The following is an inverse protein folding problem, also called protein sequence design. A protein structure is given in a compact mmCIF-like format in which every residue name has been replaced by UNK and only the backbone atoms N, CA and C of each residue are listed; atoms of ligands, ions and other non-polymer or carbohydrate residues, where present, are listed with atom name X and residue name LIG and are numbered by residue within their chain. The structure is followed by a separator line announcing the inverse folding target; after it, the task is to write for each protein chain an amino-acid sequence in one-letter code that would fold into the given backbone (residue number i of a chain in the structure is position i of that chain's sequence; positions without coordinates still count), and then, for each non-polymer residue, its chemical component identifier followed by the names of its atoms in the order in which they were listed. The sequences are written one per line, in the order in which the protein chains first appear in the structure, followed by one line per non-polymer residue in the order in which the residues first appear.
data_IF_771207321398
#
_entry.id   IF_771207321398
#
_cell.length_a   1.000
_cell.length_b   1.000
_cell.length_c   1.000
_cell.angle_alpha   90.00
_cell.angle_beta   90.00
_cell.angle_gamma   90.00
#
_symmetry.space_group_name_H-M   'P 1'
#
loop_
_entity.id
_entity.type
_entity.pdbx_description
1 polymer ?
#
# COMPACT_ATOMS: atom_id res chain seq x y z
N UNK A 1 -7.81 -9.49 4.09
CA UNK A 1 -6.94 -8.47 5.14
C UNK A 1 -5.37 -9.04 4.67
N UNK A 2 -4.51 -8.14 4.18
CA UNK A 2 -2.96 -8.67 4.34
C UNK A 2 -1.96 -7.88 4.79
N UNK A 3 -1.59 -8.38 5.93
CA UNK A 3 -0.84 -7.49 7.03
C UNK A 3 0.54 -7.93 6.49
N UNK A 4 1.03 -6.72 6.24
CA UNK A 4 2.78 -7.26 5.76
C UNK A 4 3.14 -8.48 5.15
N UNK A 5 2.15 -8.53 4.04
CA UNK A 5 3.06 -10.11 3.45
C UNK A 5 3.81 -10.34 2.88
N UNK A 6 4.59 -9.14 2.31
CA UNK A 6 5.81 -9.36 1.54
C UNK A 6 7.36 -8.62 2.86
N UNK A 7 7.30 -9.37 3.56
CA UNK A 7 7.75 -9.09 4.98
C UNK A 7 8.51 -10.30 5.10
N UNK A 8 10.10 -10.00 5.30
CA UNK A 8 10.76 -11.42 5.76
C UNK A 8 10.44 -12.55 4.32
N UNK A 9 10.36 -11.78 3.35
CA UNK A 9 10.09 -12.89 1.85
C UNK A 9 11.47 -12.72 1.13
N UNK A 10 11.44 -13.53 -0.08
CA UNK A 10 12.40 -13.36 -1.09
C UNK A 10 11.91 -12.39 -2.02
N UNK A 11 12.14 -11.85 -2.93
CA UNK A 11 11.82 -11.02 -4.20
C UNK A 11 11.06 -12.21 -4.66
N UNK A 12 11.38 -12.68 -4.89
CA UNK A 12 10.70 -13.94 -5.94
C UNK A 12 9.16 -14.76 -5.45
N UNK A 13 8.99 -14.09 -4.14
CA UNK A 13 7.87 -14.82 -3.58
C UNK A 13 7.19 -13.06 -3.32
N UNK A 14 7.74 -12.08 -3.20
CA UNK A 14 7.31 -10.80 -3.21
C UNK A 14 5.90 -10.61 -4.48
N UNK A 15 6.75 -11.42 -5.91
CA UNK A 15 6.05 -11.10 -7.13
C UNK A 15 4.91 -12.04 -6.78
N UNK A 16 5.12 -13.22 -6.46
CA UNK A 16 3.93 -14.00 -6.38
C UNK A 16 3.30 -13.53 -5.49
N UNK A 17 2.86 -13.17 -4.12
CA UNK A 17 2.09 -12.51 -3.69
C UNK A 17 1.35 -11.15 -4.12
N UNK A 18 1.64 -10.10 -4.72
CA UNK A 18 1.65 -9.15 -5.72
C UNK A 18 0.40 -10.04 -6.95
N UNK A 19 0.89 -10.82 -7.56
CA UNK A 19 0.19 -11.62 -8.82
C UNK A 19 -1.05 -11.72 -8.44
N UNK A 20 -0.95 -12.59 -6.90
CA UNK A 20 -2.00 -13.24 -6.42
C UNK A 20 -3.17 -12.46 -6.04
N UNK A 21 -2.65 -10.69 -5.35
CA UNK A 21 -3.55 -9.52 -4.95
C UNK A 21 -4.08 -9.50 -6.39
N UNK A 22 -3.43 -9.29 -7.72
CA UNK A 22 -4.06 -8.43 -9.01
C UNK A 22 -5.33 -9.74 -9.30
N UNK A 23 -4.89 -10.78 -9.09
CA UNK A 23 -5.94 -11.87 -9.59
C UNK A 23 -7.16 -12.10 -8.80
N UNK A 24 -7.20 -11.15 -7.65
CA UNK A 24 -8.04 -11.68 -7.18
C UNK A 24 -9.10 -10.02 -7.09
N UNK A 25 -8.24 -9.11 -7.28
CA UNK A 25 -8.93 -7.58 -7.79
C UNK A 25 -9.68 -8.28 -9.26
N UNK A 26 -9.28 -8.98 -10.27
CA UNK A 26 -9.73 -8.79 -11.18
C UNK A 26 -11.08 -9.70 -11.20
N UNK A 27 -11.06 -10.41 -9.90
CA UNK A 27 -12.24 -11.21 -10.08
C UNK A 27 -13.26 -10.87 -9.17
N UNK A 28 -13.13 -9.11 -8.49
CA UNK A 28 -14.31 -8.74 -8.17
C UNK A 28 -13.94 -9.02 -6.58
N UNK A 29 -12.60 -9.28 -6.14
CA UNK A 29 -12.33 -9.39 -5.01
C UNK A 29 -11.67 -8.26 -3.74
N UNK A 30 -12.43 -7.70 -2.83
CA UNK A 30 -11.93 -6.63 -2.15
C UNK A 30 -10.99 -7.26 -1.51
N UNK A 31 -9.97 -6.45 -1.52
CA UNK A 31 -8.24 -6.55 -0.82
C UNK A 31 -7.56 -5.49 -0.07
N UNK A 32 -7.81 -5.76 1.40
CA UNK A 32 -6.83 -4.73 1.95
C UNK A 32 -5.48 -5.13 2.63
N UNK A 33 -4.23 -4.11 1.81
CA UNK A 33 -3.26 -4.72 1.61
C UNK A 33 -2.35 -3.59 2.99
N UNK A 34 -1.81 -3.99 3.93
CA UNK A 34 -1.09 -3.50 4.96
C UNK A 34 -0.02 -3.55 5.12
N UNK A 35 1.04 -2.43 4.06
CA UNK A 35 2.48 -2.31 4.48
C UNK A 35 3.10 -0.95 4.34
N UNK A 36 4.31 -0.66 4.22
CA UNK A 36 5.02 0.53 4.41
C UNK A 36 5.82 0.31 3.36
N UNK A 37 6.23 -0.56 2.10
CA UNK A 37 7.13 -1.26 1.22
C UNK A 37 6.28 -0.58 0.04
N UNK A 38 6.39 0.79 -0.24
CA UNK A 38 5.87 1.58 -1.72
C UNK A 38 6.14 0.72 -2.84
N UNK A 39 7.15 0.52 -3.21
CA UNK A 39 7.02 -0.21 -4.69
C UNK A 39 6.09 -1.16 -4.75
N UNK A 40 5.64 -1.90 -3.75
CA UNK A 40 4.49 -2.91 -3.64
C UNK A 40 3.10 -2.28 -3.66
N UNK A 41 2.75 -1.41 -2.81
CA UNK A 41 1.46 -0.56 -2.73
C UNK A 41 1.20 -0.28 -3.89
N UNK A 42 2.70 0.55 -4.55
CA UNK A 42 1.74 0.97 -5.60
C UNK A 42 1.56 0.38 -7.03
N UNK A 43 2.34 -0.87 -6.74
CA UNK A 43 2.63 -2.26 -7.74
C UNK A 43 0.78 -2.45 -7.89
N UNK A 44 -0.37 -2.49 -6.97
CA UNK A 44 -1.15 -3.04 -6.71
C UNK A 44 -2.32 -2.43 -6.03
N UNK A 45 -2.13 -1.19 -5.47
CA UNK A 45 -3.03 -0.75 -4.69
C UNK A 45 -3.86 0.33 -5.36
N UNK A 46 -5.46 0.74 -5.29
CA UNK A 46 -5.87 1.72 -6.36
C UNK A 46 -5.65 2.68 -5.38
N UNK A 47 -5.98 2.83 -4.30
CA UNK A 47 -6.53 3.46 -3.04
C UNK A 47 -5.14 3.19 -1.87
N UNK A 48 -4.70 4.21 -1.47
CA UNK A 48 -3.90 4.35 -0.35
C UNK A 48 -4.28 5.42 0.91
N UNK A 49 -4.23 5.02 1.95
CA UNK A 49 -5.02 4.86 3.38
C UNK A 49 -3.33 5.43 4.26
N UNK A 50 -3.37 6.59 4.45
CA UNK A 50 -2.84 6.72 5.66
C UNK A 50 -2.89 7.15 7.07
N UNK A 51 -2.22 5.90 8.22
CA UNK A 51 -2.40 5.91 9.64
C UNK A 51 -1.00 6.07 10.16
N UNK A 52 -1.19 7.33 11.03
CA UNK A 52 -0.66 7.62 11.90
C UNK A 52 -0.78 7.86 13.77
N UNK A 53 -0.37 7.10 14.15
CA UNK A 53 -0.81 6.96 15.47
C UNK A 53 -2.24 6.71 15.56
N UNK A 54 -2.67 5.70 14.79
CA UNK A 54 -4.11 4.96 15.36
C UNK A 54 -5.36 6.27 14.21
N UNK A 55 -4.80 7.55 13.75
CA UNK A 55 -5.26 8.17 12.94
C UNK A 55 -5.48 8.74 11.69
N UNK A 56 -6.23 8.97 11.20
CA UNK A 56 -6.16 8.66 9.69
C UNK A 56 -5.77 9.96 9.22
N UNK A 57 -4.35 10.08 8.69
CA UNK A 57 -3.73 11.74 8.09
C UNK A 57 -4.49 11.95 6.19
N UNK A 58 -4.00 10.58 5.92
CA UNK A 58 -4.53 10.94 4.19
C UNK A 58 -5.41 9.90 3.60
N UNK A 59 -6.00 10.21 2.58
CA UNK A 59 -6.54 9.48 2.08
C UNK A 59 -6.66 9.69 0.54
N UNK A 60 -5.65 9.08 -0.61
CA UNK A 60 -5.60 9.14 -1.56
C UNK A 60 -5.34 7.69 -2.69
N UNK A 61 -6.34 8.38 -4.06
CA UNK A 61 -5.91 7.79 -4.70
C UNK A 61 -4.36 7.75 -5.31
N UNK A 62 -4.30 6.33 -5.51
CA UNK A 62 -2.82 5.74 -6.00
C UNK A 62 -2.45 6.60 -7.30
N UNK A 63 -3.14 6.95 -8.18
CA UNK A 63 -2.64 7.20 -9.36
C UNK A 63 -2.36 8.82 -9.33
N UNK A 64 -2.56 9.32 -8.15
CA UNK A 64 -2.96 10.75 -8.42
C UNK A 64 -1.85 11.43 -7.28
N UNK A 65 -1.07 10.25 -6.62
CA UNK A 65 -0.10 10.79 -5.44
C UNK A 65 1.38 9.71 -5.65
N UNK A 66 2.36 10.25 -4.92
CA UNK A 66 3.61 8.91 -4.94
C UNK A 66 3.97 8.35 -4.04
N UNK A 67 5.29 8.27 -3.99
CA UNK A 67 6.14 7.30 -3.37
C UNK A 67 6.40 8.19 -1.85
N UNK A 68 7.43 9.43 -2.96
CA UNK A 68 7.52 10.58 -1.62
C UNK A 68 6.80 10.97 -1.15
N UNK A 69 5.10 11.53 -1.32
CA UNK A 69 4.22 11.81 -0.60
C UNK A 69 3.51 11.18 0.24
N UNK A 70 3.40 9.53 0.02
CA UNK A 70 3.27 8.87 1.18
C UNK A 70 4.42 8.67 2.10
N UNK A 71 5.24 8.35 1.95
CA UNK A 71 6.48 8.48 2.66
C UNK A 71 6.68 9.35 3.75
N UNK A 72 6.47 11.02 3.43
CA UNK A 72 6.35 12.04 3.90
C UNK A 72 5.33 11.89 4.95
N UNK A 73 3.92 11.37 4.33
CA UNK A 73 3.01 11.43 5.20
C UNK A 73 3.33 10.64 6.05
N UNK A 74 3.32 8.80 6.00
CA UNK A 74 3.62 8.36 7.39
C UNK A 74 4.34 8.84 7.85
N UNK A 75 6.04 9.48 7.89
CA UNK A 75 6.77 9.82 8.66
C UNK A 75 6.57 11.08 9.32
N UNK A 76 5.41 11.77 8.58
CA UNK A 76 5.17 13.34 9.26
C UNK A 76 6.14 14.23 9.00
N UNK A 77 6.14 14.12 7.89
CA UNK A 77 7.48 15.00 6.97
C UNK A 77 6.64 16.36 6.39
N UNK A 78 5.68 15.09 5.74
CA UNK A 78 4.68 16.40 5.15
C UNK A 78 3.45 16.39 5.88
N UNK A 79 2.74 17.14 6.39
CA UNK A 79 1.07 17.40 7.23
C UNK A 79 0.15 17.31 5.92
N UNK A 80 -0.83 16.41 6.96
CA UNK A 80 -2.29 16.07 5.84
C UNK A 80 -2.98 17.72 5.81
N UNK A 81 -3.07 18.09 4.99
CA UNK A 81 -3.95 19.47 4.55
C UNK A 81 -5.10 19.20 5.27
#
# INVERSE_FOLDING_TARGET
LMDEPTAAISVRQVAEVLELIRRLKAQGVAVILISHRMPDVFAVCDRIIVLRRGTKVADKVTAMTSPEEITGLITGAILAA
#
